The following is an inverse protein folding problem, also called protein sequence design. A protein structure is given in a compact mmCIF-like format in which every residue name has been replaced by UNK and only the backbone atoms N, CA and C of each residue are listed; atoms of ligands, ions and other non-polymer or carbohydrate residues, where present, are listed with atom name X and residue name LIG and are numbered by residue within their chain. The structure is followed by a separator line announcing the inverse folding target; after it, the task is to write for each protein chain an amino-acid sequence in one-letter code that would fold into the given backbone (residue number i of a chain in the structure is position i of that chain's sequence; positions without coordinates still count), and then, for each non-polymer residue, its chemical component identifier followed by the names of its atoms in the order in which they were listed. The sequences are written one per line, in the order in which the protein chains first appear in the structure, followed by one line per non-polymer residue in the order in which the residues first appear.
data_IF_934888200712
#
_entry.id   IF_934888200712
#
_cell.length_a   1.000
_cell.length_b   1.000
_cell.length_c   1.000
_cell.angle_alpha   90.00
_cell.angle_beta   90.00
_cell.angle_gamma   90.00
#
_symmetry.space_group_name_H-M   'P 1'
#
loop_
_entity.id
_entity.type
_entity.pdbx_description
1 polymer ?
#
# COMPACT_ATOMS: atom_id res chain seq x y z
N UNK A 1 0.11 22.74 -9.33
CA UNK A 1 -0.22 20.96 -8.95
C UNK A 1 0.49 19.86 -9.21
N UNK A 2 1.42 19.20 -8.51
CA UNK A 2 2.26 18.25 -8.68
C UNK A 2 1.07 17.64 -10.49
N UNK A 3 1.25 16.43 -11.35
CA UNK A 3 0.68 15.45 -11.76
C UNK A 3 0.45 14.59 -11.05
N UNK A 4 -0.40 14.27 -10.43
CA UNK A 4 -0.69 12.88 -9.74
C UNK A 4 0.51 11.56 -9.96
N UNK A 5 0.49 11.11 -10.97
CA UNK A 5 1.89 10.74 -11.42
C UNK A 5 3.07 10.85 -11.03
N UNK A 6 3.79 12.09 -10.96
CA UNK A 6 4.81 12.41 -10.05
C UNK A 6 5.57 12.09 -8.40
N UNK A 7 4.12 12.85 -7.77
CA UNK A 7 3.97 12.87 -6.51
C UNK A 7 4.04 11.15 -6.28
N UNK A 8 2.83 10.20 -6.96
CA UNK A 8 2.95 8.74 -6.79
C UNK A 8 4.36 8.36 -6.88
N UNK A 9 5.04 8.88 -8.06
CA UNK A 9 6.35 8.50 -7.91
C UNK A 9 7.70 8.76 -7.29
N UNK A 10 7.25 9.51 -6.03
CA UNK A 10 8.14 9.96 -4.92
C UNK A 10 7.69 9.67 -3.69
N UNK A 11 6.67 8.77 -3.74
CA UNK A 11 6.48 8.21 -2.45
C UNK A 11 6.41 6.43 -3.11
N UNK A 12 7.60 6.21 -4.18
CA UNK A 12 7.58 4.95 -4.88
C UNK A 12 9.40 5.32 -3.85
N UNK A 13 9.95 3.96 -3.02
CA UNK A 13 10.65 4.09 -1.95
C UNK A 13 11.39 2.17 -2.10
N UNK A 14 12.81 2.66 -2.02
CA UNK A 14 13.58 1.13 -1.90
C UNK A 14 13.17 0.84 -0.58
N UNK A 15 12.90 -0.60 -0.39
CA UNK A 15 12.84 -1.13 0.77
C UNK A 15 13.95 -1.61 1.80
N UNK A 16 14.43 -1.01 1.41
CA UNK A 16 16.16 -1.30 2.68
C UNK A 16 16.73 -0.28 3.07
N UNK A 17 17.01 0.93 1.82
CA UNK A 17 17.33 2.18 2.52
C UNK A 17 16.57 3.07 2.30
N UNK A 18 14.74 2.83 1.87
CA UNK A 18 14.07 4.26 2.15
C UNK A 18 14.18 5.56 1.28
N UNK A 19 15.26 5.57 0.25
CA UNK A 19 15.08 6.25 -0.70
C UNK A 19 14.52 5.97 -1.89
N UNK A 20 13.61 7.37 -2.40
CA UNK A 20 12.55 7.71 -3.30
C UNK A 20 13.79 7.02 -4.32
N UNK A 21 12.35 6.90 -5.77
CA UNK A 21 12.73 6.53 -6.80
C UNK A 21 13.43 7.84 -7.58
N UNK A 22 14.63 7.78 -7.71
CA UNK A 22 15.36 8.92 -8.52
C UNK A 22 15.34 8.87 -9.83
N UNK A 23 14.41 9.60 -10.66
CA UNK A 23 14.03 10.31 -11.68
C UNK A 23 15.17 9.32 -12.98
N UNK A 24 16.43 9.56 -12.74
CA UNK A 24 17.34 9.43 -13.18
C UNK A 24 18.04 7.77 -13.50
N UNK A 25 17.26 7.03 -12.61
CA UNK A 25 18.26 5.38 -11.81
C UNK A 25 16.46 5.00 -11.58
N UNK A 26 15.28 4.21 -12.04
CA UNK A 26 14.28 4.02 -11.52
C UNK A 26 14.65 2.38 -10.59
N UNK A 27 13.86 2.43 -9.31
CA UNK A 27 13.90 1.51 -8.63
C UNK A 27 13.72 -0.14 -9.45
N UNK A 28 14.72 -0.74 -9.55
CA UNK A 28 14.42 -2.28 -9.83
C UNK A 28 13.13 -2.89 -9.07
N UNK A 29 12.26 -3.85 -9.72
CA UNK A 29 11.39 -4.53 -9.03
C UNK A 29 11.92 -6.18 -8.67
N UNK A 30 11.56 -6.63 -7.81
CA UNK A 30 12.13 -7.80 -7.29
C UNK A 30 11.19 -8.54 -8.00
N UNK A 31 12.26 -9.57 -9.02
CA UNK A 31 12.05 -10.74 -10.15
C UNK A 31 10.74 -11.72 -10.34
N UNK A 32 10.60 -12.38 -8.61
CA UNK A 32 10.32 -13.07 -8.16
C UNK A 32 8.43 -12.57 -8.04
N UNK A 33 8.29 -11.54 -6.74
CA UNK A 33 7.22 -11.24 -6.35
C UNK A 33 6.53 -10.31 -7.18
N UNK A 34 7.25 -9.41 -7.22
CA UNK A 34 6.95 -8.21 -8.98
C UNK A 34 6.38 -6.92 -7.50
N UNK A 35 6.54 -6.89 -5.95
CA UNK A 35 6.01 -5.78 -5.40
C UNK A 35 7.25 -4.89 -4.76
N UNK A 36 7.82 -5.53 -4.31
CA UNK A 36 9.20 -4.99 -3.67
C UNK A 36 10.32 -3.91 -4.56
N UNK A 37 10.83 -2.66 -4.68
CA UNK A 37 11.40 -2.29 -5.10
C UNK A 37 12.58 -1.88 -4.42
N UNK A 38 14.19 -2.27 -5.17
CA UNK A 38 15.66 -1.77 -4.51
C UNK A 38 16.39 -0.92 -5.95
N UNK A 39 17.03 0.22 -4.80
CA UNK A 39 17.87 0.48 -6.01
C UNK A 39 18.89 -0.20 -6.47
N UNK A 40 19.31 -0.94 -5.95
CA UNK A 40 20.74 -2.16 -6.32
C UNK A 40 20.19 -3.86 -5.47
N UNK A 41 20.92 -4.52 -6.13
CA UNK A 41 20.83 -5.75 -5.86
C UNK A 41 21.34 -5.88 -4.83
N UNK A 42 22.66 -5.09 -4.02
CA UNK A 42 23.39 -5.01 -2.36
C UNK A 42 22.00 -4.49 -1.41
N UNK A 43 21.16 -3.49 -1.91
CA UNK A 43 19.86 -3.24 -1.08
C UNK A 43 18.92 -4.42 -0.98
N UNK A 44 18.76 -5.28 -2.03
CA UNK A 44 17.50 -6.67 -2.29
C UNK A 44 18.02 -7.58 -1.57
N UNK A 45 19.96 -8.16 -1.43
CA UNK A 45 20.39 -8.72 -0.50
C UNK A 45 20.11 -8.60 0.57
N UNK A 46 20.67 -7.22 1.30
CA UNK A 46 20.52 -6.73 2.15
C UNK A 46 18.63 -6.46 3.06
N UNK A 47 17.76 -6.34 2.69
CA UNK A 47 16.27 -7.00 2.62
C UNK A 47 16.14 -7.89 2.67
N UNK A 48 16.53 -9.13 1.87
CA UNK A 48 16.35 -10.49 1.89
C UNK A 48 15.73 -11.37 2.97
N UNK A 49 16.31 -10.87 4.17
CA UNK A 49 15.74 -11.54 6.20
C UNK A 49 14.53 -11.25 5.97
N UNK A 50 13.96 -10.01 5.85
CA UNK A 50 12.72 -9.46 6.30
C UNK A 50 11.78 -10.10 4.77
N UNK A 51 12.11 -9.68 3.59
CA UNK A 51 11.07 -9.58 2.83
C UNK A 51 10.95 -10.91 2.25
N UNK A 52 11.98 -12.06 2.80
CA UNK A 52 11.52 -13.66 1.84
C UNK A 52 10.02 -13.88 2.53
N UNK A 53 9.38 -14.59 3.79
CA UNK A 53 8.55 -14.17 3.97
C UNK A 53 7.45 -13.96 3.31
N UNK A 54 7.05 -12.54 3.19
CA UNK A 54 6.12 -11.86 2.24
C UNK A 54 6.59 -12.47 1.07
N UNK A 55 8.02 -11.93 0.37
CA UNK A 55 8.00 -12.50 -0.97
C UNK A 55 7.37 -14.03 -1.57
N UNK A 56 7.23 -15.16 -1.06
CA UNK A 56 7.08 -16.24 -0.89
C UNK A 56 5.52 -16.35 -0.81
N UNK A 57 4.60 -15.25 0.00
CA UNK A 57 3.79 -15.40 0.19
C UNK A 57 2.83 -14.77 -1.13
N UNK A 58 3.04 -13.94 -1.44
CA UNK A 58 3.05 -13.02 -2.76
C UNK A 58 3.08 -13.66 -4.19
N UNK A 59 4.35 -14.65 -4.11
CA UNK A 59 3.90 -15.45 -5.31
C UNK A 59 2.88 -16.46 -5.05
N UNK A 60 2.75 -17.07 -4.07
CA UNK A 60 1.72 -18.60 -3.80
C UNK A 60 0.46 -17.47 -3.89
N UNK A 61 0.25 -16.21 -3.93
CA UNK A 61 -0.98 -15.55 -3.80
C UNK A 61 -0.90 -15.37 -5.50
N UNK A 62 -0.60 -14.69 -6.35
CA UNK A 62 -0.27 -14.97 -7.91
C UNK A 62 -0.28 -15.82 -8.29
N UNK A 63 -0.17 -17.49 -8.00
CA UNK A 63 -0.16 -18.50 -8.69
C UNK A 63 -1.10 -19.13 -8.81
N UNK A 64 -2.05 -18.61 -7.31
CA UNK A 64 -3.74 -19.18 -6.93
C UNK A 64 -4.75 -18.19 -7.81
N UNK A 65 -4.17 -16.91 -7.87
CA UNK A 65 -5.22 -16.28 -8.86
C UNK A 65 -5.21 -16.07 -10.25
N UNK A 66 -4.31 -17.39 -10.43
CA UNK A 66 -4.27 -17.80 -12.42
C UNK A 66 -5.29 -18.93 -12.28
N UNK A 67 -6.55 -18.71 -13.12
CA UNK A 67 -7.33 -19.27 -13.02
C UNK A 67 -8.74 -18.85 -12.50
N UNK A 68 -8.81 -18.66 -11.31
CA UNK A 68 -9.84 -17.66 -10.50
C UNK A 68 -10.70 -16.70 -10.71
N UNK A 69 -12.05 -17.47 -11.39
CA UNK A 69 -13.20 -16.41 -12.15
C UNK A 69 -13.80 -15.23 -10.84
N UNK A 70 -13.79 -13.99 -10.95
CA UNK A 70 -14.18 -13.46 -9.78
C UNK A 70 -15.75 -13.68 -10.12
N UNK A 71 -16.30 -14.46 -9.25
CA UNK A 71 -18.05 -14.66 -8.90
C UNK A 71 -18.66 -14.09 -8.12
N UNK A 72 -18.61 -12.59 -8.42
CA UNK A 72 -18.99 -11.32 -7.48
C UNK A 72 -20.50 -10.46 -8.44
N UNK A 73 -21.29 -10.31 -7.69
CA UNK A 73 -22.26 -9.63 -8.19
C UNK A 73 -22.79 -8.53 -8.52
N UNK A 74 -21.64 -7.88 -8.03
CA UNK A 74 -21.36 -6.02 -8.51
C UNK A 74 -19.90 -6.22 -9.21
N UNK A 75 -19.08 -7.20 -9.85
CA UNK A 75 -18.28 -7.20 -10.72
C UNK A 75 -18.14 -7.62 -11.85
N UNK A 76 -17.91 -6.83 -13.18
CA UNK A 76 -17.74 -7.05 -14.53
C UNK A 76 -18.21 -9.00 -14.71
N UNK A 77 -18.70 -9.75 -14.76
CA UNK A 77 -18.66 -11.02 -15.60
C UNK A 77 -17.97 -11.11 -16.25
N UNK A 78 -17.30 -12.34 -15.59
CA UNK A 78 -15.85 -13.29 -16.59
C UNK A 78 -14.49 -12.34 -16.88
N UNK A 79 -14.62 -11.56 -15.86
CA UNK A 79 -12.58 -10.99 -15.11
C UNK A 79 -12.31 -11.88 -14.74
N UNK A 80 -10.93 -12.07 -14.97
CA UNK A 80 -10.00 -12.78 -13.95
C UNK A 80 -9.60 -12.42 -12.77
N UNK A 81 -9.36 -12.63 -11.43
CA UNK A 81 -8.85 -12.29 -10.52
C UNK A 81 -7.83 -11.36 -10.55
N UNK A 82 -6.62 -12.39 -11.72
CA UNK A 82 -4.96 -11.47 -11.91
C UNK A 82 -5.87 -10.27 -12.80
N UNK A 83 -6.63 -10.47 -13.70
CA UNK A 83 -6.64 -8.68 -14.71
C UNK A 83 -7.64 -7.50 -13.58
N UNK A 84 -8.33 -8.37 -12.71
CA UNK A 84 -8.61 -7.08 -11.47
C UNK A 84 -8.11 -6.45 -10.81
N UNK A 85 -6.70 -7.98 -10.30
CA UNK A 85 -5.65 -7.35 -9.18
C UNK A 85 -4.83 -6.25 -10.47
N UNK A 86 -4.50 -6.93 -11.16
CA UNK A 86 -3.38 -5.73 -12.24
C UNK A 86 -4.25 -4.06 -12.89
N UNK A 87 -5.03 -4.29 -12.94
CA UNK A 87 -6.29 -2.61 -12.65
C UNK A 87 -6.04 -1.82 -11.41
N UNK A 88 -6.30 -2.74 -10.47
CA UNK A 88 -6.18 -2.29 -9.22
C UNK A 88 -4.67 -1.42 -8.71
N UNK A 89 -4.04 -2.32 -8.80
CA UNK A 89 -2.58 -2.30 -8.39
C UNK A 89 -2.09 -0.75 -9.54
N UNK A 90 -2.58 -0.79 -10.63
CA UNK A 90 -2.27 0.67 -11.48
C UNK A 90 -2.86 1.54 -10.98
N UNK A 91 -4.38 1.42 -10.72
CA UNK A 91 -4.66 2.80 -9.81
C UNK A 91 -4.62 3.20 -8.60
N UNK A 92 -4.39 2.11 -7.63
CA UNK A 92 -4.08 2.27 -6.32
C UNK A 92 -2.22 3.02 -6.80
N UNK A 93 -1.43 2.25 -8.05
CA UNK A 93 -0.01 4.00 -7.63
C UNK A 93 -0.57 4.84 -8.23
N UNK A 94 -1.67 5.59 -8.92
CA UNK A 94 -1.79 6.77 -9.60
C UNK A 94 -2.10 7.16 -8.15
N UNK A 95 -3.04 6.72 -7.39
CA UNK A 95 -4.18 7.61 -6.62
C UNK A 95 -2.95 7.49 -5.59
N UNK A 96 -2.14 6.89 -5.20
CA UNK A 96 -1.64 6.73 -4.15
C UNK A 96 -1.43 7.98 -3.14
N UNK A 97 -0.77 9.28 -3.81
CA UNK A 97 -0.97 10.65 -3.09
C UNK A 97 -1.84 10.78 -2.42
N UNK A 98 -3.24 11.01 -3.18
CA UNK A 98 -4.69 11.34 -2.94
C UNK A 98 -4.85 10.37 -1.44
N UNK A 99 -4.97 8.88 -2.02
CA UNK A 99 -5.45 8.11 -0.69
C UNK A 99 -4.66 8.43 0.64
N UNK A 100 -3.35 8.42 0.33
CA UNK A 100 -2.68 8.68 1.50
C UNK A 100 -3.11 9.95 2.45
N UNK A 101 -3.26 11.41 1.45
CA UNK A 101 -4.13 12.21 2.21
C UNK A 101 -5.50 12.14 2.81
N UNK A 102 -5.94 11.36 2.40
CA UNK A 102 -7.76 10.94 2.15
C UNK A 102 -7.39 9.95 3.92
N UNK A 103 -6.76 9.38 3.97
CA UNK A 103 -6.27 8.36 5.30
C UNK A 103 -6.25 8.91 6.28
N UNK A 104 -5.22 9.83 6.16
CA UNK A 104 -4.63 11.28 7.64
C UNK A 104 -5.64 11.73 7.74
N UNK A 105 -6.57 12.34 6.99
CA UNK A 105 -7.88 13.27 7.59
C UNK A 105 -8.46 12.38 7.46
N UNK A 106 -9.10 11.36 7.19
CA UNK A 106 -10.36 10.59 7.81
C UNK A 106 -9.87 9.81 9.32
N UNK A 107 -8.85 9.75 9.39
CA UNK A 107 -8.69 9.01 10.69
C UNK A 107 -8.18 10.32 11.77
N UNK A 108 -7.96 11.73 11.42
CA UNK A 108 -7.47 12.63 12.04
C UNK A 108 -6.25 12.41 12.73
N UNK A 109 -4.88 11.66 12.10
CA UNK A 109 -4.05 11.48 12.69
C UNK A 109 -2.91 12.48 12.77
N UNK A 110 -3.38 13.71 12.18
CA UNK A 110 -2.82 15.02 12.51
C UNK A 110 -3.23 15.60 14.10
N UNK A 111 -4.35 15.14 14.78
CA UNK A 111 -4.61 15.16 16.36
C UNK A 111 -4.73 14.05 17.06
N UNK A 112 -4.97 12.75 16.38
CA UNK A 112 -5.33 11.41 16.95
C UNK A 112 -4.40 10.43 16.91
N UNK A 113 -2.96 10.80 16.24
CA UNK A 113 -2.49 9.85 15.52
C UNK A 113 -2.41 8.24 16.05
N UNK A 114 -3.24 7.75 17.29
CA UNK A 114 -3.10 6.60 17.40
C UNK A 114 -4.54 5.83 16.66
N UNK A 115 -5.19 6.45 16.22
CA UNK A 115 -5.80 6.30 15.26
C UNK A 115 -5.44 5.25 13.78
N UNK A 116 -4.51 5.91 13.41
CA UNK A 116 -3.68 4.88 12.49
C UNK A 116 -3.24 3.64 12.92
N UNK A 117 -3.37 3.10 14.18
CA UNK A 117 -3.20 1.83 14.99
C UNK A 117 -4.51 0.91 15.24
N UNK A 118 -5.33 1.73 15.36
CA UNK A 118 -7.04 1.39 15.89
C UNK A 118 -8.13 1.14 14.68
N UNK A 119 -7.70 1.61 13.40
CA UNK A 119 -8.89 1.95 12.95
C UNK A 119 -8.57 2.05 11.31
N UNK A 120 -9.17 1.25 10.71
CA UNK A 120 -9.08 1.18 8.72
C UNK A 120 -9.99 2.07 7.92
N UNK A 121 -9.22 2.88 7.37
CA UNK A 121 -10.67 3.74 6.25
C UNK A 121 -10.34 2.60 5.28
N UNK A 122 -11.80 2.23 5.03
CA UNK A 122 -12.22 1.07 3.91
C UNK A 122 -12.53 1.72 2.98
N UNK A 123 -12.73 1.61 2.02
CA UNK A 123 -13.28 2.19 0.48
C UNK A 123 -13.98 1.01 -0.45
N UNK A 124 -15.16 1.29 -0.66
CA UNK A 124 -15.67 0.37 -1.78
C UNK A 124 -15.46 0.93 -2.80
N UNK A 125 -14.70 0.15 -3.94
CA UNK A 125 -14.55 0.66 -5.47
C UNK A 125 -15.32 -0.30 -6.62
N UNK A 126 -16.48 0.45 -7.39
CA UNK A 126 -17.01 0.08 -8.11
C UNK A 126 -16.08 0.01 -9.73
N UNK A 127 -15.86 -1.76 -10.54
CA UNK A 127 -15.28 -0.57 -11.59
C UNK A 127 -16.03 -1.09 -12.75
N UNK A 128 -15.86 0.73 -13.47
CA UNK A 128 -16.57 1.20 -14.77
C UNK A 128 -16.04 0.32 -16.23
N UNK A 129 -15.43 -0.93 -16.10
CA UNK A 129 -15.11 -1.33 -17.09
C UNK A 129 -15.64 -2.89 -17.29
N UNK A 130 -15.76 -3.77 -18.09
CA UNK A 130 -16.08 -4.86 -18.15
C UNK A 130 -15.03 -5.92 -18.81
N UNK A 131 -14.68 -7.19 -18.85
CA UNK A 131 -14.16 -8.58 -19.52
C UNK A 131 -13.65 -8.44 -20.60
N UNK A 132 -14.62 -8.09 -21.56
CA UNK A 132 -14.47 -7.39 -22.92
C UNK A 132 -13.62 -6.33 -23.21
N UNK A 133 -13.42 -5.09 -22.61
CA UNK A 133 -13.23 -3.81 -22.47
C UNK A 133 -11.67 -3.46 -20.97
N UNK A 134 -10.91 -4.23 -21.06
CA UNK A 134 -10.02 -3.99 -19.93
C UNK A 134 -9.33 -2.15 -20.40
N UNK A 135 -9.33 -1.23 -19.10
CA UNK A 135 -9.00 -0.34 -19.58
C UNK A 135 -7.20 -0.16 -19.70
N UNK A 136 -7.06 1.03 -20.72
CA UNK A 136 -5.29 1.01 -21.15
C UNK A 136 -4.97 1.93 -20.10
N UNK A 137 -3.62 1.86 -19.86
CA UNK A 137 -3.13 2.72 -19.08
C UNK A 137 -3.60 4.24 -19.12
N UNK A 138 -3.59 4.92 -20.07
CA UNK A 138 -4.11 5.90 -19.72
C UNK A 138 -5.65 5.82 -19.51
N UNK A 139 -6.60 5.31 -19.49
CA UNK A 139 -7.88 5.24 -18.69
C UNK A 139 -7.86 4.82 -17.31
N UNK A 140 -6.65 3.93 -16.89
CA UNK A 140 -6.62 3.33 -15.67
C UNK A 140 -7.90 4.95 -14.44
N UNK A 141 -7.03 6.09 -14.26
CA UNK A 141 -7.30 6.95 -14.16
C UNK A 141 -9.06 7.13 -13.44
N UNK A 142 -9.73 6.48 -14.66
CA UNK A 142 -11.05 6.56 -14.48
C UNK A 142 -11.75 4.56 -14.35
N UNK A 143 -10.95 3.70 -14.49
CA UNK A 143 -11.27 2.56 -14.37
C UNK A 143 -12.15 2.28 -12.55
N UNK A 144 -12.29 3.07 -11.35
CA UNK A 144 -13.00 2.67 -10.36
C UNK A 144 -13.99 4.28 -9.96
N UNK A 145 -15.23 3.97 -9.75
CA UNK A 145 -15.74 4.60 -8.78
C UNK A 145 -16.12 4.53 -7.55
N UNK A 146 -15.52 5.47 -6.40
CA UNK A 146 -15.96 5.02 -5.11
C UNK A 146 -17.86 5.03 -4.99
N UNK A 147 -17.82 3.93 -4.29
CA UNK A 147 -19.29 3.10 -4.16
C UNK A 147 -19.54 3.67 -2.61
N UNK A 148 -18.53 3.37 -2.09
CA UNK A 148 -19.17 3.63 -0.45
C UNK A 148 -16.99 3.82 0.53
N UNK A 149 -17.69 4.48 1.55
CA UNK A 149 -16.24 4.66 2.29
C UNK A 149 -16.89 4.79 3.87
N UNK A 150 -16.26 3.59 4.66
CA UNK A 150 -16.94 3.28 5.72
C UNK A 150 -15.20 3.41 6.47
N UNK A 151 -15.46 4.16 8.01
CA UNK A 151 -13.92 3.81 8.87
C UNK A 151 -14.67 2.61 9.89
N UNK A 152 -13.84 1.77 10.28
CA UNK A 152 -13.95 0.59 10.91
C UNK A 152 -12.75 0.60 12.02
N UNK A 153 -12.85 -0.12 13.19
CA UNK A 153 -12.29 -0.03 14.64
C UNK A 153 -11.42 -1.84 13.86
N UNK A 154 -9.84 -1.88 13.85
CA UNK A 154 -9.55 -2.68 13.17
C UNK A 154 -9.98 -4.25 13.61
N UNK A 155 -10.30 -4.41 14.64
CA UNK A 155 -10.72 -6.24 15.33
C UNK A 155 -12.11 -6.57 14.85
N UNK A 156 -12.83 -5.28 14.98
CA UNK A 156 -14.30 -4.98 14.18
C UNK A 156 -14.17 -5.36 12.64
N UNK A 157 -12.90 -5.02 12.02
CA UNK A 157 -12.61 -5.18 10.58
C UNK A 157 -12.39 -6.85 10.13
N UNK A 158 -11.52 -7.06 10.82
CA UNK A 158 -10.57 -8.65 10.72
C UNK A 158 -11.82 -9.16 11.19
N UNK A 159 -13.12 -9.14 11.86
CA UNK A 159 -14.40 -9.63 12.09
C UNK A 159 -15.09 -9.79 10.79
N UNK A 160 -14.77 -8.50 10.28
CA UNK A 160 -16.05 -9.09 8.96
C UNK A 160 -15.50 -9.10 7.99
N UNK A 161 -14.22 -9.31 7.78
CA UNK A 161 -13.38 -10.08 6.73
C UNK A 161 -13.72 -11.30 6.33
N UNK A 162 -13.58 -11.88 5.42
CA UNK A 162 -13.87 -13.41 4.74
C UNK A 162 -12.68 -13.87 5.30
N UNK A 163 -12.98 -15.52 5.28
CA UNK A 163 -12.24 -16.32 6.35
C UNK A 163 -10.57 -16.61 5.95
N UNK A 164 -10.54 -16.57 4.35
CA UNK A 164 -9.22 -16.45 3.51
C UNK A 164 -8.40 -15.02 3.55
N UNK A 165 -9.24 -14.07 4.62
CA UNK A 165 -8.38 -12.89 4.51
C UNK A 165 -7.92 -12.82 6.02
N UNK A 166 -8.43 -13.38 7.36
CA UNK A 166 -8.66 -12.82 8.39
C UNK A 166 -7.47 -13.34 9.00
N UNK A 167 -7.11 -14.90 8.22
CA UNK A 167 -5.37 -14.81 8.80
C UNK A 167 -4.00 -14.08 8.56
N UNK A 168 -4.61 -13.44 7.13
CA UNK A 168 -3.03 -12.43 6.64
C UNK A 168 -3.63 -11.25 7.32
N UNK A 169 -4.50 -10.85 7.74
CA UNK A 169 -4.63 -9.12 8.79
C UNK A 169 -4.85 -9.67 9.68
N UNK A 170 -4.69 -10.92 10.74
CA UNK A 170 -4.18 -10.89 12.20
C UNK A 170 -3.20 -10.98 12.09
N UNK A 171 -2.22 -11.44 10.21
CA UNK A 171 -0.79 -11.44 10.88
C UNK A 171 -0.33 -9.89 11.15
N UNK A 172 -0.88 -9.22 9.98
CA UNK A 172 -0.31 -7.70 9.97
C UNK A 172 -0.56 -6.88 10.90
N UNK A 173 -2.00 -7.27 11.80
CA UNK A 173 -2.32 -6.90 13.05
C UNK A 173 -1.57 -6.67 13.82
N UNK A 174 -0.36 -7.82 13.98
CA UNK A 174 0.75 -8.43 14.73
C UNK A 174 1.76 -7.39 14.69
N UNK A 175 2.08 -7.68 13.48
CA UNK A 175 3.55 -6.57 13.30
C UNK A 175 2.99 -4.79 13.59
N UNK A 176 1.98 -4.75 13.25
CA UNK A 176 1.68 -3.15 13.88
C UNK A 176 1.46 -2.74 15.41
N UNK A 177 1.49 -4.02 16.50
CA UNK A 177 1.72 -3.53 17.86
C UNK A 177 2.87 -3.45 18.55
N UNK A 178 4.01 -3.83 18.05
CA UNK A 178 5.73 -3.42 18.65
C UNK A 178 6.39 -2.20 18.67
N UNK A 179 5.67 -1.33 17.92
CA UNK A 179 6.41 0.05 18.24
C UNK A 179 5.48 0.99 19.10
N UNK A 180 5.79 0.49 20.32
CA UNK A 180 5.56 1.28 21.96
C UNK A 180 6.76 1.68 22.60
N UNK A 181 8.52 1.90 21.50
CA UNK A 181 9.47 2.62 22.20
C UNK A 181 8.57 3.51 22.58
N UNK A 182 9.17 4.20 24.07
CA UNK A 182 8.78 5.69 24.43
C UNK A 182 9.45 6.34 23.53
N UNK A 183 8.68 7.40 22.92
CA UNK A 183 9.42 8.36 22.24
C UNK A 183 10.09 8.95 23.48
N UNK A 184 11.41 9.06 23.89
CA UNK A 184 11.74 10.21 24.64
C UNK A 184 12.01 11.44 23.78
N UNK A 185 11.02 11.83 24.44
CA UNK A 185 10.87 13.53 23.85
C UNK A 185 12.69 13.67 24.60
N UNK A 186 13.88 13.45 23.69
CA UNK A 186 14.74 14.24 23.50
C UNK A 186 14.71 15.99 23.80
N UNK A 187 14.57 16.56 25.09
CA UNK A 187 14.79 17.81 25.55
C UNK A 187 15.71 18.61 24.46
N UNK A 188 15.25 19.35 23.95
CA UNK A 188 15.96 20.09 23.17
C UNK A 188 17.12 21.02 23.83
N UNK A 189 17.88 20.70 22.90
CA UNK A 189 19.11 20.85 23.64
C UNK A 189 19.36 22.52 23.31
N UNK A 190 19.55 23.56 24.51
CA UNK A 190 19.63 25.02 24.12
C UNK A 190 20.99 25.09 23.61
N UNK A 191 20.33 25.95 22.32
CA UNK A 191 21.41 26.22 21.24
C UNK A 191 22.72 27.09 22.28
N UNK A 192 23.46 26.77 21.29
CA UNK A 192 24.66 27.00 21.91
C UNK A 192 25.10 28.17 22.13
N UNK A 193 25.33 28.74 23.63
CA UNK A 193 26.16 29.92 23.96
C UNK A 193 27.57 29.71 23.30
N UNK A 194 28.34 30.95 22.69
CA UNK A 194 29.60 31.21 21.88
C UNK A 194 30.34 30.44 21.71
N UNK A 195 31.06 30.32 20.22
CA UNK A 195 32.15 30.03 19.81
C UNK A 195 33.66 31.26 20.56
N UNK A 196 34.35 30.62 20.76
CA UNK A 196 35.50 31.58 21.18
C UNK A 196 36.39 31.47 19.60
N UNK A 197 36.17 33.17 19.59
CA UNK A 197 37.87 33.68 19.58
C UNK A 197 37.68 35.13 19.17
#
# INVERSE_FOLDING_TARGET
MPQLTDAARQMKQCQACFKSDPQAAPLACCALCKRAHYCSEACQIAAWPSHKAECNTQQADRTQMKGERIVSSTAPRGISKSDMEAVILKWIQRYKPLLFHSMVNALELYDQPERGLRNVLFLKLSPTFTAKKLPRRAQVSRAFELADVDIFDIDQFIQTAPPRHRTRLISLRRDIVPIRRPCTRKTPRPWGSAWPL
#
